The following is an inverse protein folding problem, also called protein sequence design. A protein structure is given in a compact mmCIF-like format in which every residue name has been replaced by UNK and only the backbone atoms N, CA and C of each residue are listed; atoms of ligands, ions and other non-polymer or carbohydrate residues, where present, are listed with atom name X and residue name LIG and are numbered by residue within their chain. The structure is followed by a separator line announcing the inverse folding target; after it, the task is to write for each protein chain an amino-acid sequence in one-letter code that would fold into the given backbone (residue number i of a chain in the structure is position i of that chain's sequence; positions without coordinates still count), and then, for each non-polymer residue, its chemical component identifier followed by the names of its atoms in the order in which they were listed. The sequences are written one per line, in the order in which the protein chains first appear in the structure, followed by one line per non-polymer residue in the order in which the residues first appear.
data_IF_665280682104
#
_entry.id   IF_665280682104
#
_cell.length_a   1.000
_cell.length_b   1.000
_cell.length_c   1.000
_cell.angle_alpha   90.00
_cell.angle_beta   90.00
_cell.angle_gamma   90.00
#
_symmetry.space_group_name_H-M   'P 1'
#
loop_
_entity.id
_entity.type
_entity.pdbx_description
1 polymer ?
#
# COMPACT_ATOMS: atom_id res chain seq x y z
N UNK A 1 35.31 -10.94 -4.00
CA UNK A 1 33.99 -11.44 -3.53
C UNK A 1 32.44 -11.60 -3.87
N UNK A 2 31.80 -12.55 -4.19
CA UNK A 2 30.29 -12.66 -4.77
C UNK A 2 29.50 -13.09 -3.45
N UNK A 3 28.65 -12.31 -3.48
CA UNK A 3 27.29 -12.67 -2.40
C UNK A 3 26.35 -13.40 -3.16
N UNK A 4 25.47 -14.33 -2.46
CA UNK A 4 24.66 -14.55 -2.58
C UNK A 4 22.99 -13.74 -2.58
N UNK A 5 22.17 -14.07 -3.69
CA UNK A 5 21.18 -13.11 -3.28
C UNK A 5 19.83 -13.59 -3.83
N UNK A 6 18.72 -13.40 -3.18
CA UNK A 6 17.53 -13.86 -3.42
C UNK A 6 16.96 -12.94 -5.01
N UNK A 7 16.43 -13.04 -6.26
CA UNK A 7 15.99 -12.48 -6.66
C UNK A 7 13.97 -12.95 -7.11
N UNK A 8 13.20 -11.91 -7.70
CA UNK A 8 12.27 -12.27 -7.98
C UNK A 8 12.06 -12.66 -9.28
N UNK A 9 11.62 -14.14 -9.27
CA UNK A 9 11.65 -14.88 -10.99
C UNK A 9 10.31 -13.90 -11.73
N UNK A 10 10.56 -13.76 -13.00
CA UNK A 10 9.39 -13.16 -13.76
C UNK A 10 8.66 -13.86 -14.46
N UNK A 11 8.61 -15.18 -14.53
CA UNK A 11 8.08 -16.15 -14.93
C UNK A 11 7.24 -16.77 -13.96
N UNK A 12 7.87 -17.12 -12.70
CA UNK A 12 7.11 -17.99 -11.79
C UNK A 12 7.14 -17.47 -10.35
N UNK A 13 5.92 -17.02 -9.44
CA UNK A 13 5.79 -16.06 -8.40
C UNK A 13 6.97 -16.81 -7.37
N UNK A 14 8.45 -16.62 -7.65
CA UNK A 14 8.95 -17.40 -6.08
C UNK A 14 10.45 -16.52 -6.24
N UNK A 15 10.73 -16.30 -5.41
CA UNK A 15 12.23 -16.00 -5.27
C UNK A 15 13.62 -17.45 -5.53
N UNK A 16 14.35 -16.92 -6.15
CA UNK A 16 15.44 -18.18 -6.50
C UNK A 16 16.85 -17.64 -5.62
N UNK A 17 17.37 -18.11 -5.11
CA UNK A 17 18.74 -17.73 -4.49
C UNK A 17 19.40 -17.83 -5.88
N UNK A 18 20.26 -16.92 -5.92
CA UNK A 18 21.40 -16.92 -6.89
C UNK A 18 22.48 -16.60 -6.52
N UNK A 19 23.42 -16.42 -6.86
CA UNK A 19 25.22 -16.19 -6.83
C UNK A 19 25.50 -14.82 -7.83
N UNK A 20 26.53 -14.15 -7.01
CA UNK A 20 27.51 -13.21 -8.41
C UNK A 20 26.71 -11.96 -8.22
N UNK A 21 26.41 -11.36 -7.01
CA UNK A 21 26.25 -10.07 -6.32
C UNK A 21 27.61 -9.38 -6.13
N UNK A 22 28.12 -8.47 -6.77
CA UNK A 22 29.39 -7.75 -6.56
C UNK A 22 28.79 -6.29 -5.43
N UNK A 23 29.68 -6.37 -4.68
CA UNK A 23 29.42 -4.53 -4.24
C UNK A 23 29.89 -3.50 -5.15
N UNK A 24 29.48 -2.47 -5.09
CA UNK A 24 29.80 -1.29 -5.51
C UNK A 24 29.76 0.05 -4.64
N UNK A 25 31.24 0.14 -4.35
CA UNK A 25 31.70 1.26 -4.08
C UNK A 25 30.95 2.76 -4.44
N UNK A 26 31.17 3.50 -3.15
CA UNK A 26 30.89 5.21 -3.55
C UNK A 26 30.07 5.67 -4.44
N UNK A 27 28.46 4.63 -4.56
CA UNK A 27 27.45 4.66 -5.34
C UNK A 27 26.42 4.78 -4.02
N UNK A 28 25.33 6.11 -4.13
CA UNK A 28 24.26 6.16 -3.24
C UNK A 28 22.81 6.44 -3.80
N UNK A 29 21.47 5.45 -3.28
CA UNK A 29 20.31 5.82 -3.57
C UNK A 29 20.39 7.68 -3.83
N UNK A 30 19.54 8.10 -5.34
CA UNK A 30 19.14 9.88 -4.73
C UNK A 30 17.58 9.58 -4.40
N UNK A 31 17.30 10.73 -3.05
CA UNK A 31 16.49 11.31 -2.62
C UNK A 31 16.17 12.83 -3.23
N UNK A 32 16.73 12.65 -4.92
CA UNK A 32 16.44 14.49 -5.23
C UNK A 32 15.12 14.45 -6.21
N UNK A 33 14.15 13.83 -6.77
CA UNK A 33 13.94 13.70 -7.90
C UNK A 33 12.37 14.60 -6.95
N UNK A 34 12.14 15.45 -7.60
CA UNK A 34 11.03 16.50 -7.26
C UNK A 34 9.47 15.56 -6.79
N UNK A 35 8.95 15.91 -6.12
CA UNK A 35 7.61 14.84 -5.72
C UNK A 35 6.70 15.68 -6.77
N UNK A 36 5.76 14.33 -7.06
CA UNK A 36 5.12 14.22 -8.34
C UNK A 36 3.72 14.56 -7.55
N UNK A 37 3.46 15.94 -8.80
CA UNK A 37 1.93 17.03 -8.67
C UNK A 37 0.79 16.18 -8.51
N UNK A 38 0.29 16.48 -7.52
CA UNK A 38 -0.98 16.09 -7.15
C UNK A 38 -1.87 16.58 -8.19
N UNK A 39 -2.49 15.78 -8.93
CA UNK A 39 -4.17 16.26 -9.23
C UNK A 39 -4.77 16.05 -8.53
N UNK A 40 -5.01 17.49 -7.72
CA UNK A 40 -6.19 17.18 -6.87
C UNK A 40 -7.41 16.94 -7.94
N UNK A 41 -8.37 16.30 -6.74
CA UNK A 41 -9.69 15.95 -7.84
C UNK A 41 -10.15 17.08 -7.80
N UNK A 42 -10.81 17.75 -9.30
CA UNK A 42 -11.13 18.56 -9.44
C UNK A 42 -12.37 18.44 -9.05
N UNK A 43 -13.03 19.26 -8.30
CA UNK A 43 -14.41 19.45 -7.71
C UNK A 43 -15.64 18.90 -8.96
N UNK A 44 -16.37 18.38 -9.04
CA UNK A 44 -16.92 17.32 -10.22
C UNK A 44 -17.71 18.99 -10.91
N UNK A 45 -17.46 18.97 -12.22
CA UNK A 45 -18.28 19.79 -12.67
C UNK A 45 -19.54 20.10 -12.60
N UNK A 46 -20.15 21.11 -11.89
CA UNK A 46 -21.76 21.50 -11.84
C UNK A 46 -22.42 20.77 -13.62
N UNK A 47 -23.22 20.85 -13.59
CA UNK A 47 -23.93 19.74 -14.66
C UNK A 47 -24.01 21.07 -15.64
N UNK A 48 -22.73 20.93 -16.90
CA UNK A 48 -22.95 21.89 -17.83
C UNK A 48 -24.18 22.28 -18.51
N UNK A 49 -25.09 23.75 -18.74
CA UNK A 49 -26.36 23.79 -19.07
C UNK A 49 -26.01 23.46 -20.52
N UNK A 50 -26.61 22.60 -21.21
CA UNK A 50 -26.54 22.02 -22.94
C UNK A 50 -26.54 23.29 -23.86
N UNK A 51 -25.38 23.28 -24.11
CA UNK A 51 -24.97 24.59 -25.38
C UNK A 51 -25.61 23.80 -26.53
N UNK A 52 -26.05 24.77 -27.60
CA UNK A 52 -26.58 24.48 -28.79
C UNK A 52 -25.91 23.23 -29.42
N UNK A 53 -26.28 22.20 -29.86
CA UNK A 53 -25.06 21.25 -30.82
C UNK A 53 -24.55 22.15 -32.36
N UNK A 54 -23.17 21.63 -32.42
CA UNK A 54 -22.26 22.00 -33.84
C UNK A 54 -22.82 21.88 -34.88
N UNK A 55 -22.77 22.58 -35.89
CA UNK A 55 -23.19 22.41 -37.15
C UNK A 55 -22.54 21.54 -37.98
N UNK A 56 -22.55 20.66 -39.11
CA UNK A 56 -21.21 19.75 -39.48
C UNK A 56 -20.57 20.61 -40.56
N UNK A 57 -19.56 20.73 -40.51
CA UNK A 57 -18.60 21.82 -41.53
C UNK A 57 -17.25 22.33 -40.92
N UNK A 58 -17.58 22.80 -39.46
CA UNK A 58 -16.28 23.49 -38.47
C UNK A 58 -15.04 22.77 -37.90
N UNK A 59 -15.24 21.20 -38.19
CA UNK A 59 -14.27 20.29 -37.62
C UNK A 59 -13.20 20.29 -39.01
N UNK A 60 -13.39 20.48 -40.22
CA UNK A 60 -12.78 20.18 -41.29
C UNK A 60 -11.77 21.34 -41.67
N UNK A 61 -12.23 22.66 -41.27
CA UNK A 61 -11.66 23.97 -41.58
C UNK A 61 -10.08 24.12 -40.69
N UNK A 62 -10.75 23.84 -39.28
CA UNK A 62 -9.69 23.50 -38.43
C UNK A 62 -8.58 22.45 -38.33
N UNK A 63 -9.01 21.63 -38.99
CA UNK A 63 -7.58 20.60 -39.57
C UNK A 63 -6.54 20.97 -40.40
N UNK A 64 -7.77 21.48 -41.56
CA UNK A 64 -6.58 22.50 -42.72
C UNK A 64 -5.95 23.48 -41.87
N UNK A 65 -6.35 24.10 -41.40
CA UNK A 65 -5.29 25.02 -40.82
C UNK A 65 -4.35 24.64 -40.22
N UNK A 66 -4.60 23.50 -39.28
CA UNK A 66 -3.01 22.70 -38.33
C UNK A 66 -2.17 22.18 -39.34
N UNK A 67 -2.44 21.48 -40.28
CA UNK A 67 -2.07 20.93 -41.18
C UNK A 67 -0.73 22.19 -41.99
N UNK A 68 -1.78 22.96 -42.02
CA UNK A 68 -0.89 24.20 -43.19
C UNK A 68 0.52 24.14 -41.90
N UNK A 69 0.31 24.92 -41.03
CA UNK A 69 1.12 25.75 -39.61
C UNK A 69 2.57 24.79 -39.54
N UNK A 70 1.47 23.39 -39.98
CA UNK A 70 2.76 22.34 -39.60
C UNK A 70 3.62 22.28 -40.65
N UNK A 71 2.61 22.23 -41.41
CA UNK A 71 3.67 22.33 -43.32
C UNK A 71 4.91 23.54 -42.98
N UNK A 72 4.71 25.44 -42.85
CA UNK A 72 4.82 25.62 -42.90
C UNK A 72 6.08 25.89 -41.44
N UNK A 73 6.22 25.17 -40.82
CA UNK A 73 7.33 24.79 -39.69
C UNK A 73 8.39 24.14 -39.99
N UNK A 74 7.94 22.87 -40.94
CA UNK A 74 8.76 22.15 -41.29
C UNK A 74 9.41 22.57 -42.67
N UNK A 75 9.24 23.67 -43.30
CA UNK A 75 9.93 24.25 -44.31
C UNK A 75 10.78 25.55 -44.64
N UNK A 76 10.77 25.59 -42.73
CA UNK A 76 11.61 26.90 -42.19
C UNK A 76 12.88 26.38 -42.31
N UNK A 77 14.25 27.06 -42.56
CA UNK A 77 15.19 26.51 -42.47
C UNK A 77 15.94 26.98 -41.00
N UNK A 78 16.68 25.55 -40.56
CA UNK A 78 17.40 26.04 -39.50
C UNK A 78 18.67 27.06 -39.07
N UNK A 79 18.49 27.67 -37.99
CA UNK A 79 19.51 28.77 -37.39
C UNK A 79 20.97 28.58 -37.64
N UNK A 80 21.89 29.15 -38.03
CA UNK A 80 23.33 28.83 -38.34
C UNK A 80 24.07 28.32 -37.19
N UNK A 81 24.21 27.05 -37.34
CA UNK A 81 25.44 26.58 -36.14
C UNK A 81 26.44 27.37 -35.13
N UNK A 82 25.99 27.69 -34.26
CA UNK A 82 27.75 27.77 -33.57
C UNK A 82 28.10 26.57 -33.08
N UNK A 83 29.81 27.20 -32.92
CA UNK A 83 30.84 26.34 -32.98
C UNK A 83 30.43 25.18 -31.42
N UNK A 84 30.22 24.01 -31.54
CA UNK A 84 30.33 23.01 -30.87
C UNK A 84 31.48 22.88 -29.47
N UNK A 85 31.60 23.13 -28.22
CA UNK A 85 32.66 22.94 -27.77
C UNK A 85 33.08 21.43 -27.61
N UNK A 86 34.33 21.50 -28.03
CA UNK A 86 34.73 19.93 -27.56
C UNK A 86 33.98 19.26 -26.35
N UNK A 87 33.83 18.04 -26.80
CA UNK A 87 33.45 16.88 -26.28
C UNK A 87 33.79 16.54 -24.58
N UNK A 88 33.92 16.96 -23.59
CA UNK A 88 34.74 16.77 -22.36
C UNK A 88 34.24 15.43 -22.35
N UNK A 89 35.66 14.51 -21.98
CA UNK A 89 35.06 13.07 -21.99
C UNK A 89 34.29 12.68 -20.51
N UNK A 90 32.97 12.42 -20.41
CA UNK A 90 31.75 12.11 -19.95
C UNK A 90 32.66 10.97 -18.98
N UNK A 91 33.13 11.57 -17.85
CA UNK A 91 33.38 9.79 -17.19
C UNK A 91 32.39 8.59 -16.81
N UNK A 92 32.58 7.81 -17.29
CA UNK A 92 30.64 7.15 -17.28
C UNK A 92 30.28 6.73 -15.80
N UNK A 93 29.95 7.68 -15.54
CA UNK A 93 29.16 7.20 -14.10
C UNK A 93 28.09 6.31 -14.37
N UNK A 94 27.68 5.72 -12.93
CA UNK A 94 26.66 4.95 -12.71
C UNK A 94 26.04 5.59 -12.72
N UNK A 95 24.83 5.03 -13.74
CA UNK A 95 23.42 5.86 -13.44
C UNK A 95 22.41 5.75 -12.53
N UNK A 96 22.29 7.31 -11.67
CA UNK A 96 21.32 7.02 -10.56
C UNK A 96 20.28 6.45 -10.72
N UNK A 97 19.80 6.07 -9.14
CA UNK A 97 18.50 5.46 -9.14
C UNK A 97 17.78 6.28 -7.57
N UNK A 98 16.73 6.42 -8.19
CA UNK A 98 15.80 7.59 -7.01
C UNK A 98 14.85 6.91 -6.64
N UNK A 99 14.65 7.01 -5.28
CA UNK A 99 13.47 6.20 -4.34
C UNK A 99 12.21 5.90 -4.87
N UNK A 100 11.70 7.36 -5.87
CA UNK A 100 10.15 6.89 -6.65
C UNK A 100 10.74 6.78 -7.95
N UNK A 101 11.79 5.38 -8.13
CA UNK A 101 11.57 5.11 -9.10
C UNK A 101 11.17 3.75 -9.05
N UNK A 102 10.82 3.12 -7.17
CA UNK A 102 10.55 1.70 -6.57
C UNK A 102 9.14 1.73 -7.40
N UNK A 103 8.04 2.36 -7.53
CA UNK A 103 6.89 1.74 -8.05
C UNK A 103 7.18 1.44 -9.42
N UNK A 104 7.85 2.17 -11.03
CA UNK A 104 7.73 1.31 -11.80
C UNK A 104 8.75 0.56 -11.82
N UNK A 105 9.52 0.10 -10.75
CA UNK A 105 10.21 -1.16 -10.55
C UNK A 105 9.33 -2.72 -10.02
N UNK A 106 8.52 -1.76 -9.01
CA UNK A 106 6.89 -2.78 -9.58
C UNK A 106 5.90 -3.33 -9.98
N UNK A 107 5.84 -2.61 -11.27
CA UNK A 107 5.17 -2.66 -12.30
C UNK A 107 5.59 -3.56 -13.13
N UNK A 108 6.89 -3.42 -13.71
CA UNK A 108 7.97 -4.14 -13.91
C UNK A 108 8.06 -5.97 -13.15
N UNK A 109 7.68 -5.88 -12.11
CA UNK A 109 7.74 -6.92 -11.18
C UNK A 109 5.97 -7.73 -11.16
N UNK A 110 5.06 -7.44 -12.12
CA UNK A 110 3.77 -7.63 -11.74
C UNK A 110 3.25 -7.12 -10.43
N UNK A 111 3.60 -6.12 -10.04
CA UNK A 111 2.91 -5.66 -8.30
C UNK A 111 2.37 -4.08 -8.20
N UNK A 112 0.66 -4.67 -9.48
CA UNK A 112 0.31 -3.35 -9.81
C UNK A 112 -0.38 -2.62 -8.33
N UNK A 113 -0.54 -3.33 -7.53
CA UNK A 113 -1.31 -2.80 -5.96
C UNK A 113 -0.52 -1.78 -5.94
N UNK A 114 0.69 -3.18 -4.92
CA UNK A 114 1.75 -2.01 -5.02
C UNK A 114 2.34 -1.18 -4.80
N UNK A 115 2.54 -0.75 -6.15
CA UNK A 115 3.23 0.25 -7.36
C UNK A 115 2.12 1.27 -6.76
N UNK A 116 0.40 1.15 -6.92
CA UNK A 116 -0.25 2.02 -6.63
C UNK A 116 -0.53 2.52 -5.29
N UNK A 117 -0.38 2.28 -4.54
CA UNK A 117 -0.08 2.61 -3.23
C UNK A 117 1.01 3.38 -2.66
N UNK A 118 2.40 2.53 -3.32
CA UNK A 118 3.37 3.65 -3.02
C UNK A 118 3.58 4.71 -3.93
N UNK A 119 3.43 5.05 -5.21
CA UNK A 119 2.52 6.06 -6.12
C UNK A 119 1.57 7.03 -5.42
N UNK A 120 0.82 6.21 -4.69
CA UNK A 120 0.14 6.97 -4.00
C UNK A 120 0.57 8.42 -2.48
N UNK A 121 1.49 6.94 -1.91
CA UNK A 121 2.21 7.73 -1.07
C UNK A 121 2.91 9.11 -1.50
N UNK A 122 4.23 8.81 -2.32
CA UNK A 122 4.74 9.72 -2.84
C UNK A 122 4.09 10.94 -3.35
N UNK A 123 2.91 10.92 -3.80
CA UNK A 123 2.04 12.13 -4.04
C UNK A 123 1.21 12.79 -2.67
N UNK A 124 1.19 11.91 -1.89
CA UNK A 124 0.66 12.79 -0.64
C UNK A 124 1.17 13.65 -0.27
N UNK A 125 0.39 14.36 0.35
CA UNK A 125 0.92 15.53 1.27
C UNK A 125 1.66 15.11 2.64
N UNK A 126 2.27 16.22 3.01
CA UNK A 126 2.82 15.58 4.44
C UNK A 126 2.11 15.13 5.08
N UNK A 127 2.02 13.58 5.90
CA UNK A 127 1.40 13.28 6.97
C UNK A 127 1.93 11.87 7.35
N UNK A 128 2.00 12.20 8.41
CA UNK A 128 2.82 10.78 9.17
C UNK A 128 2.71 10.89 11.04
N UNK A 129 2.18 9.60 11.65
CA UNK A 129 2.19 9.51 13.32
C UNK A 129 3.45 9.75 13.62
N UNK A 130 3.90 10.57 14.90
CA UNK A 130 5.26 10.98 15.13
C UNK A 130 5.42 9.59 16.60
N UNK A 131 4.19 8.99 16.90
CA UNK A 131 4.15 7.33 17.98
C UNK A 131 3.64 6.14 17.14
N UNK A 132 3.61 5.24 17.33
CA UNK A 132 3.22 3.97 17.39
C UNK A 132 1.60 4.27 18.25
N UNK A 133 1.59 4.76 18.65
CA UNK A 133 0.16 5.00 19.87
C UNK A 133 -0.84 6.25 18.72
N UNK A 134 0.05 7.22 18.26
CA UNK A 134 -0.79 8.05 17.17
C UNK A 134 -0.86 7.45 16.11
N UNK A 135 -0.64 6.60 15.48
CA UNK A 135 -0.66 5.91 14.39
C UNK A 135 -1.58 4.87 14.52
N UNK A 136 -1.63 4.11 15.50
CA UNK A 136 -2.56 3.50 16.22
C UNK A 136 -4.46 4.30 16.46
N UNK A 137 -4.49 5.60 16.71
CA UNK A 137 -4.98 6.21 16.74
C UNK A 137 -5.74 7.43 15.77
N UNK A 138 -4.88 7.12 14.67
CA UNK A 138 -4.96 7.81 13.36
C UNK A 138 -4.84 9.43 13.74
N UNK A 139 -3.32 9.68 14.65
CA UNK A 139 -3.12 11.29 14.37
C UNK A 139 -1.69 11.59 14.06
N UNK A 140 -2.22 12.50 13.41
CA UNK A 140 -0.87 13.24 12.06
C UNK A 140 0.60 14.20 13.17
N UNK A 141 0.88 14.22 12.55
CA UNK A 141 2.36 14.98 13.05
C UNK A 141 1.65 16.38 13.94
N UNK A 142 0.51 16.70 13.32
CA UNK A 142 0.08 18.25 14.35
C UNK A 142 -0.53 17.60 15.66
N UNK A 143 -0.44 16.55 15.55
CA UNK A 143 -1.49 16.20 16.97
C UNK A 143 -3.13 16.34 16.32
N UNK A 144 -3.82 16.46 14.92
CA UNK A 144 -4.83 16.24 14.38
C UNK A 144 -5.36 14.70 14.07
N UNK A 145 -6.22 14.52 14.03
CA UNK A 145 -7.15 13.04 13.62
C UNK A 145 -6.82 13.09 12.22
N UNK A 146 -6.37 12.24 11.19
CA UNK A 146 -6.34 12.09 9.93
C UNK A 146 -7.63 12.19 9.15
N UNK A 147 -7.42 13.58 7.90
CA UNK A 147 -8.14 14.01 7.32
C UNK A 147 -8.91 12.87 6.26
N UNK A 148 -10.15 13.26 5.54
CA UNK A 148 -10.40 12.32 4.60
C UNK A 148 -9.62 12.11 3.55
N UNK A 149 -8.58 12.80 3.04
CA UNK A 149 -7.90 12.47 2.01
C UNK A 149 -6.33 11.67 2.42
N UNK A 150 -6.33 10.83 3.85
CA UNK A 150 -5.41 10.36 4.16
C UNK A 150 -5.90 8.80 4.28
N UNK A 151 -7.47 8.52 3.59
CA UNK A 151 -7.70 7.41 4.05
C UNK A 151 -8.01 6.72 2.19
N UNK A 152 -7.36 5.56 1.75
CA UNK A 152 -7.80 5.47 0.40
C UNK A 152 -8.52 4.65 0.78
N UNK A 153 -9.70 3.92 0.01
CA UNK A 153 -10.63 3.21 -0.14
C UNK A 153 -10.81 2.55 -1.30
N UNK A 154 -10.13 2.94 -2.08
CA UNK A 154 -10.50 2.50 -3.91
C UNK A 154 -9.81 1.64 -4.27
N UNK A 155 -7.91 1.50 -3.77
CA UNK A 155 -7.10 0.35 -4.28
C UNK A 155 -7.01 -0.68 -4.60
N UNK A 156 -7.55 -1.10 -2.99
CA UNK A 156 -7.08 -2.18 -2.32
C UNK A 156 -8.81 -3.17 -2.40
N UNK A 157 -8.81 -4.20 -3.39
CA UNK A 157 -10.07 -5.02 -3.10
C UNK A 157 -10.17 -5.77 -2.51
N UNK A 158 -11.67 -6.68 -1.75
CA UNK A 158 -11.56 -7.43 -0.99
C UNK A 158 -11.73 -8.86 -1.98
N UNK A 159 -12.15 -8.82 -3.18
CA UNK A 159 -11.85 -9.71 -4.25
C UNK A 159 -10.64 -9.83 -4.49
N UNK A 160 -9.51 -9.05 -4.91
CA UNK A 160 -8.48 -9.03 -4.85
C UNK A 160 -7.55 -10.08 -3.82
N UNK A 161 -7.73 -9.19 -2.45
CA UNK A 161 -7.17 -9.71 -1.57
C UNK A 161 -7.35 -11.18 -1.33
N UNK A 162 -8.62 -11.76 -1.70
CA UNK A 162 -9.19 -13.03 -1.57
C UNK A 162 -8.60 -13.91 -2.48
N UNK A 163 -7.89 -13.41 -3.90
CA UNK A 163 -7.26 -14.46 -4.25
C UNK A 163 -5.59 -15.46 -3.74
N UNK A 164 -5.15 -14.36 -2.91
CA UNK A 164 -4.40 -15.00 -2.04
C UNK A 164 -4.49 -15.88 -1.08
N UNK A 165 -4.27 -17.14 -0.97
CA UNK A 165 -4.32 -18.36 -0.03
C UNK A 165 -4.56 -18.56 1.20
N UNK A 166 -3.22 -17.71 1.76
CA UNK A 166 -3.25 -17.19 3.02
C UNK A 166 -3.99 -16.65 3.54
N UNK A 167 -4.79 -15.52 2.54
CA UNK A 167 -5.86 -14.64 3.14
C UNK A 167 -7.31 -15.10 3.20
N UNK A 168 -7.71 -15.94 2.22
CA UNK A 168 -8.52 -16.76 1.82
C UNK A 168 -8.48 -17.68 3.05
N UNK A 169 -7.56 -18.36 3.65
CA UNK A 169 -7.71 -19.04 4.61
C UNK A 169 -7.84 -18.53 5.97
N UNK A 170 -7.40 -17.19 6.43
CA UNK A 170 -7.31 -16.13 7.36
C UNK A 170 -8.87 -15.67 7.44
N UNK A 171 -9.46 -15.62 6.18
CA UNK A 171 -10.90 -15.21 5.91
C UNK A 171 -11.79 -16.03 6.77
N UNK A 172 -11.60 -17.25 6.03
CA UNK A 172 -12.10 -18.51 6.89
C UNK A 172 -12.38 -18.96 8.02
N UNK A 173 -11.18 -18.70 8.62
CA UNK A 173 -10.74 -18.93 10.08
C UNK A 173 -11.39 -17.44 10.97
N UNK A 174 -11.56 -16.61 10.30
CA UNK A 174 -12.11 -15.14 11.03
C UNK A 174 -13.69 -15.48 10.85
N UNK A 175 -14.72 -16.04 9.94
CA UNK A 175 -16.44 -16.42 9.92
C UNK A 175 -16.36 -17.64 10.84
N UNK A 176 -15.47 -18.28 10.27
CA UNK A 176 -16.23 -20.22 10.95
C UNK A 176 -15.88 -19.95 12.65
N UNK A 177 -14.27 -19.30 13.13
CA UNK A 177 -13.86 -19.48 14.38
C UNK A 177 -14.12 -18.40 15.00
N UNK A 178 -13.31 -17.68 14.50
CA UNK A 178 -12.79 -15.98 15.61
C UNK A 178 -14.10 -15.79 16.53
N UNK A 179 -14.65 -15.26 15.27
CA UNK A 179 -16.15 -14.31 15.44
C UNK A 179 -17.04 -15.23 16.20
N UNK A 180 -16.98 -16.72 17.01
CA UNK A 180 -16.90 -17.49 17.72
C UNK A 180 -16.91 -17.17 19.45
N UNK A 181 -15.83 -16.67 19.25
CA UNK A 181 -14.97 -17.07 20.77
C UNK A 181 -15.20 -15.55 21.53
N UNK A 182 -15.48 -16.16 23.01
CA UNK A 182 -15.80 -15.65 23.97
C UNK A 182 -15.28 -14.05 24.20
N UNK A 183 -13.93 -13.59 23.74
CA UNK A 183 -13.58 -12.19 23.26
C UNK A 183 -14.83 -11.62 22.10
N UNK A 184 -14.99 -12.00 21.35
CA UNK A 184 -15.55 -11.19 19.90
C UNK A 184 -17.57 -11.14 20.64
N UNK A 185 -17.61 -12.06 21.77
CA UNK A 185 -19.33 -11.89 22.09
C UNK A 185 -19.09 -10.80 23.27
N UNK A 186 -17.88 -10.37 24.26
CA UNK A 186 -18.22 -9.33 24.84
C UNK A 186 -17.62 -7.70 24.16
N UNK A 187 -16.88 -8.64 22.90
CA UNK A 187 -16.73 -6.72 22.14
C UNK A 187 -18.02 -6.71 21.41
N UNK A 188 -19.03 -7.66 21.25
CA UNK A 188 -19.95 -7.20 20.51
C UNK A 188 -21.13 -6.85 21.36
N UNK A 189 -21.04 -7.56 22.88
CA UNK A 189 -21.68 -6.63 23.63
C UNK A 189 -21.41 -4.82 23.98
N UNK A 190 -20.07 -4.68 24.01
CA UNK A 190 -19.62 -3.72 24.37
C UNK A 190 -20.48 -2.39 22.94
N UNK A 191 -20.23 -3.45 21.76
CA UNK A 191 -20.82 -2.69 20.30
C UNK A 191 -22.07 -2.58 20.54
N UNK A 192 -22.85 -3.31 21.04
CA UNK A 192 -24.43 -3.43 20.63
C UNK A 192 -25.05 -2.50 21.73
N UNK A 193 -24.38 -2.66 23.04
CA UNK A 193 -25.13 -1.90 24.37
C UNK A 193 -25.29 -0.37 24.05
N UNK A 194 -25.08 0.35 23.09
CA UNK A 194 -25.73 1.89 23.75
C UNK A 194 -26.67 1.17 22.74
N UNK A 195 -26.88 0.61 22.17
CA UNK A 195 -28.35 0.37 21.11
C UNK A 195 -29.68 -0.73 21.67
N UNK A 196 -29.33 -0.83 23.41
CA UNK A 196 -30.52 -1.65 23.89
C UNK A 196 -31.62 -1.21 24.14
N UNK A 197 -31.80 0.15 24.20
CA UNK A 197 -33.35 0.91 24.12
C UNK A 197 -34.09 0.60 22.70
N UNK A 198 -33.18 0.20 21.62
CA UNK A 198 -33.94 0.24 20.24
C UNK A 198 -34.45 -1.31 20.83
N UNK A 199 -35.61 -1.21 20.14
CA UNK A 199 -36.47 -2.41 19.41
C UNK A 199 -36.41 -2.49 17.74
N UNK A 200 -35.69 -3.74 17.40
CA UNK A 200 -36.45 -3.76 16.25
C UNK A 200 -34.34 -4.11 15.66
N UNK A 201 -34.66 -3.90 13.92
CA UNK A 201 -33.38 -3.98 13.17
C UNK A 201 -32.19 -2.95 13.13
N UNK A 202 -31.24 -2.97 13.35
CA UNK A 202 -29.78 -2.36 13.33
C UNK A 202 -28.93 -2.70 11.93
N UNK A 203 -29.03 -1.74 10.93
CA UNK A 203 -28.38 -1.81 10.13
C UNK A 203 -27.26 -0.56 9.94
N UNK A 204 -26.08 -1.07 10.82
CA UNK A 204 -24.83 -0.44 11.11
C UNK A 204 -24.33 0.67 9.52
N UNK A 205 -24.28 0.41 8.78
CA UNK A 205 -24.21 1.05 7.34
C UNK A 205 -25.07 1.85 7.38
N UNK A 206 -26.13 2.14 7.65
CA UNK A 206 -27.21 2.66 7.10
C UNK A 206 -26.88 4.19 8.41
N UNK A 207 -26.80 3.59 9.88
CA UNK A 207 -26.09 4.65 10.97
C UNK A 207 -25.20 5.31 10.34
N UNK A 208 -23.86 4.71 10.21
CA UNK A 208 -22.58 4.98 9.68
C UNK A 208 -22.58 5.59 8.03
N UNK A 209 -23.83 6.20 7.80
CA UNK A 209 -23.96 6.54 6.69
C UNK A 209 -22.90 6.05 5.07
N UNK A 210 -22.68 4.57 5.21
CA UNK A 210 -21.98 4.18 4.46
C UNK A 210 -20.54 4.50 4.49
N UNK A 211 -20.05 5.27 5.91
CA UNK A 211 -18.46 5.63 5.91
C UNK A 211 -17.64 4.43 6.62
N UNK A 212 -16.90 4.27 5.92
CA UNK A 212 -16.08 2.53 6.16
C UNK A 212 -15.26 2.66 7.45
N UNK A 213 -14.80 4.38 7.63
CA UNK A 213 -14.19 4.26 8.50
C UNK A 213 -15.22 4.73 10.02
N UNK A 214 -16.16 5.41 9.94
CA UNK A 214 -17.28 5.15 11.05
C UNK A 214 -17.87 4.06 11.42
N UNK A 215 -17.98 2.99 10.25
CA UNK A 215 -18.59 1.02 10.57
C UNK A 215 -17.48 1.10 11.19
N UNK A 216 -16.08 0.88 10.77
CA UNK A 216 -14.47 0.57 11.89
C UNK A 216 -14.96 0.85 12.95
N UNK A 217 -15.06 2.10 13.07
CA UNK A 217 -14.80 2.56 14.90
C UNK A 217 -16.38 2.15 15.92
N UNK A 218 -16.97 2.11 14.89
CA UNK A 218 -18.13 1.60 15.80
C UNK A 218 -18.94 0.30 16.10
N UNK A 219 -18.61 -0.24 15.12
CA UNK A 219 -19.40 -1.70 14.77
C UNK A 219 -17.80 -3.43 14.83
N UNK A 220 -16.71 -2.60 14.49
CA UNK A 220 -16.03 -3.35 14.68
C UNK A 220 -15.64 -4.56 15.53
N UNK A 221 -15.84 -5.53 15.56
CA UNK A 221 -15.36 -6.60 16.92
C UNK A 221 -14.79 -7.85 17.14
N UNK A 222 -14.27 -8.08 15.59
CA UNK A 222 -13.76 -8.88 15.44
C UNK A 222 -12.32 -8.71 14.66
N UNK A 223 -11.02 -9.64 14.51
CA UNK A 223 -10.16 -9.16 13.60
C UNK A 223 -9.31 -10.84 13.61
N UNK A 224 -8.28 -10.95 11.99
CA UNK A 224 -7.18 -12.03 12.32
C UNK A 224 -6.32 -11.06 11.83
N UNK A 225 -5.19 -11.32 12.08
CA UNK A 225 -3.97 -11.30 11.07
C UNK A 225 -3.68 -12.26 9.91
N UNK A 226 -2.91 -11.50 8.93
CA UNK A 226 -2.57 -12.32 7.68
C UNK A 226 -1.37 -11.39 7.89
N UNK A 227 -0.02 -12.59 7.92
CA UNK A 227 1.22 -12.96 7.72
C UNK A 227 1.99 -11.92 8.27
N UNK A 228 3.02 -11.97 8.30
CA UNK A 228 4.17 -10.68 8.89
C UNK A 228 5.24 -9.96 7.32
N UNK A 229 6.08 -9.04 8.39
CA UNK A 229 6.61 -8.31 7.31
C UNK A 229 7.02 -8.46 6.01
N UNK A 230 7.31 -7.84 4.97
CA UNK A 230 8.33 -8.37 4.06
C UNK A 230 9.91 -9.19 4.11
N UNK A 231 9.98 -8.41 5.07
CA UNK A 231 11.62 -8.83 5.63
C UNK A 231 11.44 -10.25 6.64
N UNK A 232 10.46 -10.01 7.63
CA UNK A 232 10.42 -11.44 7.76
C UNK A 232 9.76 -12.97 6.88
N UNK A 233 8.86 -12.59 5.95
CA UNK A 233 8.91 -13.33 5.14
C UNK A 233 10.37 -13.78 3.83
N UNK A 234 10.87 -13.20 4.16
CA UNK A 234 12.26 -13.25 3.06
C UNK A 234 12.95 -13.94 4.02
N UNK A 235 13.09 -13.81 6.02
CA UNK A 235 13.96 -14.79 6.59
C UNK A 235 13.09 -15.69 7.07
N UNK A 236 11.66 -16.26 6.62
CA UNK A 236 11.27 -17.27 6.54
C UNK A 236 11.92 -17.85 5.73
N UNK A 237 11.66 -16.93 4.19
CA UNK A 237 12.02 -17.69 3.43
C UNK A 237 13.68 -18.04 3.10
N UNK A 238 14.26 -17.73 3.73
CA UNK A 238 15.98 -17.90 3.92
C UNK A 238 15.87 -19.58 5.34
N UNK A 239 15.01 -19.60 5.51
CA UNK A 239 15.67 -20.45 7.17
C UNK A 239 14.68 -22.11 6.66
N UNK A 240 14.68 -22.16 5.51
CA UNK A 240 13.74 -23.75 4.33
C UNK A 240 12.40 -23.74 5.02
N UNK A 241 11.55 -23.11 5.95
CA UNK A 241 10.19 -23.82 5.82
C UNK A 241 9.68 -23.12 4.55
N UNK A 242 10.44 -23.50 3.39
CA UNK A 242 9.35 -22.99 1.77
C UNK A 242 7.90 -23.13 1.34
N UNK A 243 7.62 -24.57 2.18
CA UNK A 243 6.04 -24.68 2.25
C UNK A 243 4.74 -24.07 2.46
N UNK A 244 5.19 -23.14 3.18
CA UNK A 244 4.03 -22.71 3.93
C UNK A 244 4.03 -20.65 3.80
N UNK A 245 5.06 -20.42 3.70
CA UNK A 245 5.34 -18.74 3.55
C UNK A 245 5.08 -18.19 2.31
N UNK A 246 5.34 -18.75 0.93
CA UNK A 246 5.18 -17.96 -0.26
C UNK A 246 6.34 -16.74 -0.62
N UNK A 247 6.55 -16.91 -1.54
CA UNK A 247 7.66 -15.39 -2.15
C UNK A 247 6.83 -14.42 -1.96
N UNK A 248 7.54 -13.25 -1.47
CA UNK A 248 6.96 -11.86 -1.27
C UNK A 248 6.40 -11.23 -2.63
N UNK A 249 4.95 -11.36 -3.08
CA UNK A 249 4.08 -11.01 -3.82
C UNK A 249 3.57 -9.77 -3.62
N UNK A 250 2.39 -9.24 -4.83
CA UNK A 250 1.63 -8.09 -4.95
C UNK A 250 1.15 -7.57 -3.57
N UNK A 251 0.26 -8.75 -2.88
CA UNK A 251 -0.40 -8.58 -1.79
C UNK A 251 0.72 -8.21 -0.31
N UNK A 252 2.15 -8.80 -0.33
CA UNK A 252 3.05 -8.55 0.73
C UNK A 252 3.93 -6.83 0.11
N UNK A 253 4.08 -6.51 -1.07
CA UNK A 253 4.22 -4.96 -1.11
C UNK A 253 3.35 -4.33 -1.01
N UNK A 254 2.04 -4.64 -0.64
CA UNK A 254 0.89 -3.85 -0.95
C UNK A 254 0.32 -3.42 0.79
N UNK A 255 0.40 -4.30 1.41
CA UNK A 255 -0.35 -4.49 2.39
C UNK A 255 0.29 -5.36 4.00
N UNK A 256 2.17 -5.56 3.36
CA UNK A 256 3.10 -6.21 4.72
C UNK A 256 2.33 -7.65 5.31
N UNK A 257 2.33 -7.01 6.62
CA UNK A 257 1.06 -8.13 7.77
C UNK A 257 -0.30 -6.59 8.07
N UNK A 258 -0.88 -7.46 7.68
CA UNK A 258 -2.53 -6.71 7.69
C UNK A 258 -3.46 -7.74 8.62
N UNK A 259 -4.32 -6.94 8.85
CA UNK A 259 -5.79 -7.77 9.34
C UNK A 259 -6.89 -7.81 8.70
N UNK A 260 -7.72 -8.77 8.46
CA UNK A 260 -9.05 -8.64 8.46
C UNK A 260 -10.39 -8.61 9.65
N UNK A 261 -10.86 -7.68 9.05
CA UNK A 261 -11.66 -7.02 10.10
C UNK A 261 -13.02 -7.63 10.18
N UNK A 262 -14.34 -7.91 10.95
CA UNK A 262 -15.44 -7.73 11.09
C UNK A 262 -16.00 -7.14 11.67
N UNK A 263 -16.99 -6.26 11.03
CA UNK A 263 -17.93 -5.70 11.42
C UNK A 263 -19.77 -5.92 11.55
N UNK A 264 -20.32 -5.53 12.24
CA UNK A 264 -21.73 -6.28 12.51
C UNK A 264 -22.78 -5.17 10.99
N UNK A 265 -23.54 -6.33 10.34
CA UNK A 265 -23.70 -5.79 9.15
C UNK A 265 -25.21 -5.86 9.62
N UNK A 266 -25.73 -6.71 10.24
CA UNK A 266 -26.96 -6.84 10.67
C UNK A 266 -27.31 -7.47 11.79
N UNK A 267 -28.00 -6.46 13.06
CA UNK A 267 -28.19 -6.76 14.05
C UNK A 267 -29.68 -6.61 14.57
N UNK A 268 -30.56 -7.62 15.25
CA UNK A 268 -32.04 -7.37 15.51
C UNK A 268 -31.67 -7.69 17.07
N UNK A 269 -32.69 -6.71 17.80
CA UNK A 269 -32.50 -6.17 19.23
C UNK A 269 -33.91 -6.41 19.61
N UNK A 270 -34.14 -7.56 20.87
CA UNK A 270 -35.60 -7.82 21.51
C UNK A 270 -35.33 -7.63 22.47
N UNK A 271 -36.62 -8.04 22.82
CA UNK A 271 -36.59 -8.16 24.63
C UNK A 271 -37.12 -9.56 24.60
N UNK A 272 -36.43 -10.22 25.22
CA UNK A 272 -36.71 -11.96 25.92
C UNK A 272 -37.13 -12.18 26.83
N UNK A 273 -38.63 -12.70 27.32
CA UNK A 273 -39.63 -12.74 27.86
C UNK A 273 -39.11 -13.86 29.01
N UNK A 274 -38.38 -14.69 28.71
CA UNK A 274 -37.84 -15.71 29.43
C UNK A 274 -36.60 -15.48 30.26
N UNK A 275 -35.64 -14.62 29.59
CA UNK A 275 -34.73 -14.44 30.36
C UNK A 275 -35.03 -13.21 30.89
N UNK A 276 -35.97 -12.45 30.80
CA UNK A 276 -36.14 -10.96 31.16
C UNK A 276 -34.62 -9.80 31.14
N UNK A 277 -34.73 -10.20 29.53
CA UNK A 277 -33.47 -8.87 29.35
C UNK A 277 -32.98 -8.96 27.56
N UNK A 278 -32.63 -7.68 27.83
CA UNK A 278 -32.57 -7.20 26.18
C UNK A 278 -31.70 -8.46 25.35
N UNK A 279 -31.53 -8.43 24.35
CA UNK A 279 -30.93 -9.88 23.29
C UNK A 279 -30.98 -9.00 22.60
N UNK A 280 -29.67 -9.06 22.06
CA UNK A 280 -28.59 -8.75 20.08
C UNK A 280 -28.80 -10.19 19.51
N UNK A 281 -29.53 -10.03 18.43
CA UNK A 281 -29.18 -11.38 17.95
C UNK A 281 -28.56 -10.77 16.17
N UNK A 282 -26.87 -11.18 16.03
CA UNK A 282 -26.07 -10.71 15.02
C UNK A 282 -26.49 -11.65 13.88
N UNK A 283 -26.77 -11.48 12.42
CA UNK A 283 -27.28 -12.06 11.94
C UNK A 283 -26.30 -12.35 10.20
N UNK A 284 -25.69 -10.62 10.33
CA UNK A 284 -24.93 -10.67 9.17
C UNK A 284 -23.72 -9.63 9.64
N UNK A 285 -22.56 -10.37 9.09
CA UNK A 285 -21.27 -9.34 9.18
C UNK A 285 -20.90 -8.75 7.64
N UNK A 286 -20.41 -7.50 8.22
CA UNK A 286 -19.39 -7.05 7.28
C UNK A 286 -17.73 -7.81 7.57
N UNK A 287 -17.13 -8.37 6.15
CA UNK A 287 -15.93 -8.38 6.16
C UNK A 287 -14.94 -7.28 5.07
N UNK A 288 -13.78 -6.83 5.62
CA UNK A 288 -12.95 -6.58 5.00
C UNK A 288 -11.55 -6.36 5.60
N UNK A 289 -10.85 -5.61 4.85
CA UNK A 289 -8.89 -5.21 5.15
C UNK A 289 -8.98 -3.54 5.14
N UNK A 290 -8.57 -3.34 6.87
CA UNK A 290 -8.03 -1.92 6.94
C UNK A 290 -6.69 -2.55 7.50
N UNK A 291 -5.48 -1.57 6.55
CA UNK A 291 -4.45 -1.55 7.10
C UNK A 291 -3.53 -0.26 7.24
N UNK A 292 -2.77 0.37 7.77
CA UNK A 292 -2.03 1.05 8.03
C UNK A 292 -1.05 1.57 6.81
N UNK A 293 -0.35 1.90 5.86
CA UNK A 293 0.36 2.41 5.01
C UNK A 293 1.44 3.25 5.42
N UNK A 294 2.44 2.98 6.39
CA UNK A 294 3.41 3.85 6.94
C UNK A 294 4.46 3.29 6.77
N UNK A 295 5.95 3.73 6.71
CA UNK A 295 6.79 3.52 6.93
C UNK A 295 7.50 4.20 8.24
N UNK A 296 7.05 3.30 9.32
CA UNK A 296 7.38 4.12 10.58
C UNK A 296 8.00 2.99 11.28
N UNK A 297 9.64 3.19 12.08
CA UNK A 297 9.59 1.55 12.69
C UNK A 297 8.97 2.21 14.00
N UNK A 298 8.70 0.89 15.20
CA UNK A 298 8.83 1.26 16.24
C UNK A 298 10.28 1.71 17.29
N UNK A 299 9.50 2.82 17.87
CA UNK A 299 10.28 3.15 18.65
C UNK A 299 11.59 2.35 19.56
N UNK A 300 13.04 2.69 19.54
CA UNK A 300 14.03 1.85 19.74
C UNK A 300 14.56 0.79 18.72
N UNK A 301 13.67 0.43 17.62
CA UNK A 301 13.89 -0.74 16.88
C UNK A 301 14.73 -0.18 15.30
N UNK A 302 15.21 -1.12 15.09
CA UNK A 302 16.35 -0.67 13.68
C UNK A 302 15.29 -0.26 12.58
N UNK A 303 15.64 0.72 11.62
CA UNK A 303 15.01 0.45 10.41
C UNK A 303 14.25 -0.77 9.34
N UNK A 304 13.51 -1.04 9.12
CA UNK A 304 12.90 -2.21 8.80
C UNK A 304 13.70 -2.10 7.45
N UNK A 305 14.15 -3.19 6.84
CA UNK A 305 14.72 -3.54 5.36
C UNK A 305 14.08 -4.08 4.26
N UNK A 306 13.71 -3.18 3.05
CA UNK A 306 13.25 -3.25 1.86
C UNK A 306 13.26 -4.06 1.28
N UNK A 307 14.98 -4.31 0.91
CA UNK A 307 15.06 -5.30 -0.20
C UNK A 307 16.50 -4.38 -0.63
N UNK A 308 17.08 -4.56 -1.65
CA UNK A 308 17.85 -3.77 -2.54
C UNK A 308 17.12 -3.93 -3.79
N UNK A 309 16.79 -2.39 -3.97
CA UNK A 309 15.69 -1.75 -5.36
C UNK A 309 16.74 -1.27 -5.98
N UNK A 310 16.27 -1.52 -7.42
CA UNK A 310 16.97 -0.81 -9.13
C UNK A 310 15.64 -0.59 -9.82
N UNK A 311 16.12 0.29 -10.81
CA UNK A 311 14.80 0.55 -11.50
C UNK A 311 14.58 -0.57 -12.59
N UNK A 312 14.84 -1.98 -12.46
CA UNK A 312 14.80 -3.39 -12.90
C UNK A 312 14.25 -4.27 -11.85
N UNK A 313 13.86 -3.64 -10.82
CA UNK A 313 13.17 -4.56 -9.85
C UNK A 313 13.67 -4.64 -8.43
N UNK A 314 13.47 -5.25 -7.34
CA UNK A 314 13.85 -5.62 -6.22
C UNK A 314 14.96 -7.16 -5.83
N UNK A 315 15.67 -6.92 -5.35
CA UNK A 315 16.84 -8.45 -4.52
C UNK A 315 16.73 -8.28 -3.60
N UNK A 316 17.18 -9.40 -2.87
CA UNK A 316 17.61 -9.63 -1.45
C UNK A 316 18.72 -10.12 -0.72
N UNK A 317 19.52 -9.52 0.12
CA UNK A 317 20.86 -9.75 0.13
C UNK A 317 20.82 -10.09 1.61
N UNK A 318 20.49 -11.84 1.80
CA UNK A 318 20.61 -12.76 2.92
C UNK A 318 21.00 -11.59 4.47
N UNK A 319 22.38 -11.53 4.16
CA UNK A 319 23.02 -10.89 5.42
C UNK A 319 22.02 -9.60 5.82
N UNK A 320 21.46 -8.53 5.11
CA UNK A 320 21.00 -7.35 5.19
C UNK A 320 19.68 -7.97 5.87
N UNK A 321 19.22 -8.74 5.50
CA UNK A 321 17.75 -9.42 6.05
C UNK A 321 18.10 -9.84 7.59
N UNK A 322 18.99 -10.59 7.99
CA UNK A 322 19.78 -10.94 9.28
C UNK A 322 19.61 -9.70 9.96
N UNK A 323 20.39 -8.85 9.43
CA UNK A 323 20.71 -7.18 10.29
C UNK A 323 19.66 -6.58 10.66
N UNK A 324 18.19 -6.86 10.17
CA UNK A 324 17.14 -5.93 10.41
C UNK A 324 16.70 -6.82 11.72
N UNK A 325 17.14 -7.87 12.06
CA UNK A 325 16.60 -8.77 13.20
C UNK A 325 17.61 -8.71 14.63
N UNK A 326 18.86 -8.36 14.10
CA UNK A 326 20.08 -8.72 15.25
C UNK A 326 20.47 -7.67 15.29
N UNK A 327 20.90 -7.07 16.91
CA UNK A 327 21.48 -5.70 16.92
C UNK A 327 22.95 -6.33 17.02
N UNK A 328 23.47 -7.72 16.43
CA UNK A 328 24.42 -7.76 16.66
C UNK A 328 25.72 -7.99 15.25
N UNK A 329 24.57 -8.00 14.15
CA UNK A 329 24.70 -7.52 12.63
C UNK A 329 24.68 -6.30 12.03
N UNK A 330 25.66 -5.42 11.74
CA UNK A 330 25.51 -4.30 11.12
C UNK A 330 24.86 -4.26 10.60
N UNK A 331 24.23 -2.82 9.59
CA UNK A 331 23.85 -2.76 8.48
C UNK A 331 24.65 -2.43 7.59
N UNK A 332 24.37 -2.97 6.35
CA UNK A 332 25.26 -2.66 5.07
C UNK A 332 24.80 -1.51 4.64
N UNK A 333 25.55 -1.00 4.13
CA UNK A 333 24.85 0.28 3.62
C UNK A 333 25.69 0.50 1.71
N UNK A 334 25.93 -0.95 1.58
CA UNK A 334 26.58 -1.62 0.42
C UNK A 334 25.37 -1.51 -0.99
N UNK A 335 25.78 -0.91 -2.11
CA UNK A 335 25.24 -1.42 -3.30
C UNK A 335 25.73 -2.05 -4.29
N UNK A 336 25.11 -3.50 -4.88
CA UNK A 336 25.53 -4.60 -5.73
C UNK A 336 24.73 -3.93 -6.77
N UNK A 337 25.94 -5.02 -7.81
CA UNK A 337 25.61 -5.23 -9.27
C UNK A 337 25.19 -6.41 -9.23
N UNK A 338 23.99 -6.91 -10.07
CA UNK A 338 24.57 -7.75 -10.97
C UNK A 338 24.85 -8.23 -12.49
N UNK A 339 25.41 -7.17 -12.70
CA UNK A 339 26.40 -6.93 -13.93
C UNK A 339 27.50 -6.14 -14.31
N UNK A 340 27.28 -5.56 -15.76
CA UNK A 340 27.61 -3.92 -15.75
C UNK A 340 27.76 -2.77 -14.44
N UNK A 341 27.82 -2.24 -14.08
CA UNK A 341 27.13 -0.98 -12.99
C UNK A 341 27.22 0.02 -13.65
N UNK A 342 27.54 0.08 -15.47
CA UNK A 342 27.35 1.29 -15.85
C UNK A 342 26.07 1.25 -16.70
N UNK A 343 25.52 0.43 -16.48
CA UNK A 343 23.63 0.05 -17.21
C UNK A 343 22.97 0.02 -16.63
N UNK A 344 22.16 1.31 -16.43
CA UNK A 344 20.59 1.42 -15.74
C UNK A 344 20.19 0.03 -15.11
N UNK A 345 19.92 -0.05 -14.19
CA UNK A 345 18.87 -0.69 -13.67
C UNK A 345 19.71 -2.47 -13.44
N UNK A 346 21.37 -2.26 -13.40
CA UNK A 346 22.07 -3.42 -12.52
C UNK A 346 22.60 -3.16 -11.23
N UNK A 347 22.46 -1.84 -11.02
CA UNK A 347 22.60 -1.58 -9.67
C UNK A 347 21.50 -1.28 -8.58
N UNK A 348 22.01 -2.55 -7.40
CA UNK A 348 20.32 -2.11 -6.72
C UNK A 348 21.43 -1.75 -5.18
N UNK A 349 20.57 -0.87 -4.84
CA UNK A 349 20.68 0.17 -3.59
C UNK A 349 20.15 -0.45 -2.60
N UNK A 350 20.38 -0.58 -0.89
CA UNK A 350 19.57 -1.08 -0.36
C UNK A 350 18.45 -0.25 0.36
N UNK A 351 17.33 -0.52 0.72
CA UNK A 351 16.19 0.58 1.02
C UNK A 351 15.61 0.08 2.08
N UNK A 352 15.85 1.04 3.52
CA UNK A 352 14.67 1.33 4.42
C UNK A 352 13.46 2.08 4.61
N UNK A 353 13.15 1.69 5.71
CA UNK A 353 12.02 2.56 6.60
C UNK A 353 11.96 3.89 6.67
N UNK A 354 13.83 4.38 6.95
CA UNK A 354 14.42 5.33 6.99
C UNK A 354 14.76 6.45 6.06
N UNK A 355 14.55 6.13 4.94
CA UNK A 355 14.98 6.21 3.59
C UNK A 355 13.63 7.30 3.00
N UNK A 356 12.93 6.14 3.66
CA UNK A 356 11.08 7.42 3.23
C UNK A 356 11.19 7.80 3.96
N UNK A 357 11.00 8.26 5.33
CA UNK A 357 11.54 9.44 6.61
C UNK A 357 12.33 10.06 5.75
N UNK A 358 13.81 10.24 5.75
CA UNK A 358 14.30 11.26 5.03
C UNK A 358 14.02 12.11 3.73
N UNK A 359 13.18 11.22 2.44
CA UNK A 359 12.47 11.62 1.53
C UNK A 359 11.51 12.79 2.27
N UNK A 360 10.56 12.00 3.08
CA UNK A 360 9.32 12.63 3.97
C UNK A 360 9.90 14.52 4.08
N UNK A 361 11.03 14.52 5.33
CA UNK A 361 11.66 15.24 5.60
C UNK A 361 12.46 16.45 5.06
N UNK A 362 13.25 15.66 3.52
CA UNK A 362 13.82 16.54 2.75
C UNK A 362 12.41 17.47 1.92
N UNK A 363 11.50 16.40 1.35
CA UNK A 363 10.78 17.59 0.04
C UNK A 363 9.42 17.96 1.02
N UNK A 364 8.88 17.96 2.22
CA UNK A 364 7.74 17.77 2.92
C UNK A 364 6.60 17.72 2.17
N UNK A 365 6.51 15.89 1.63
CA UNK A 365 5.64 15.34 1.07
C UNK A 365 5.98 13.98 1.71
N UNK A 366 5.14 12.93 0.84
CA UNK A 366 5.00 11.71 1.41
C UNK A 366 3.90 11.59 2.83
N UNK A 367 2.78 10.76 2.36
CA UNK A 367 2.07 11.14 3.25
C UNK A 367 1.72 9.84 3.81
N UNK A 368 1.88 8.93 4.57
CA UNK A 368 0.87 7.67 5.52
C UNK A 368 -0.54 8.09 5.34
N UNK A 369 -0.77 6.89 5.14
CA UNK A 369 -2.52 7.06 5.00
C UNK A 369 -3.03 5.43 5.20
N UNK A 370 -4.26 5.71 5.36
CA UNK A 370 -4.86 4.37 5.96
C UNK A 370 -5.54 3.72 4.53
N UNK A 371 -5.18 2.33 4.45
CA UNK A 371 -5.99 1.93 3.39
C UNK A 371 -7.18 0.96 3.80
N UNK A 372 -8.44 0.55 3.02
CA UNK A 372 -9.43 0.06 3.46
C UNK A 372 -9.90 -0.62 2.27
N UNK A 373 -10.21 -2.12 2.02
CA UNK A 373 -11.21 -2.77 1.30
C UNK A 373 -12.55 -2.26 1.11
N UNK A 374 -12.81 -2.62 -0.05
CA UNK A 374 -14.61 -2.44 -0.41
C UNK A 374 -15.32 -3.29 0.85
N UNK A 375 -16.26 -3.98 1.07
CA UNK A 375 -16.57 -4.93 2.27
C UNK A 375 -17.41 -5.95 1.32
N UNK A 376 -17.27 -7.01 2.07
CA UNK A 376 -17.70 -8.58 1.69
C UNK A 376 -19.38 -8.62 2.72
N UNK A 377 -20.54 -8.76 2.36
CA UNK A 377 -21.11 -9.21 3.52
C UNK A 377 -21.00 -11.06 3.31
N UNK A 378 -21.18 -11.26 4.85
CA UNK A 378 -21.10 -13.19 5.01
C UNK A 378 -22.87 -12.97 5.78
N UNK A 379 -23.74 -13.66 5.17
CA UNK A 379 -24.42 -14.04 6.10
C UNK A 379 -24.09 -15.36 7.51
N UNK A 380 -24.54 -15.16 8.98
CA UNK A 380 -24.46 -15.43 9.93
C UNK A 380 -25.00 -17.05 10.32
N UNK A 381 -24.63 -18.14 9.90
CA UNK A 381 -25.47 -19.28 10.31
C UNK A 381 -24.21 -20.35 11.04
N UNK A 382 -24.97 -20.46 12.37
CA UNK A 382 -25.69 -19.87 13.39
C UNK A 382 -25.64 -18.35 13.65
N UNK A 383 -27.03 -17.87 14.02
CA UNK A 383 -26.91 -16.53 14.30
C UNK A 383 -26.67 -16.77 15.77
N UNK A 384 -25.65 -15.26 15.59
CA UNK A 384 -25.12 -15.13 17.45
C UNK A 384 -25.87 -14.12 18.09
N UNK A 385 -26.39 -15.00 19.08
CA UNK A 385 -27.38 -14.05 20.44
C UNK A 385 -26.36 -14.10 21.71
N UNK A 386 -26.36 -12.77 22.00
CA UNK A 386 -26.00 -12.03 23.25
C UNK A 386 -27.11 -11.31 24.31
N UNK A 387 -26.54 -11.52 25.17
CA UNK A 387 -27.51 -10.27 26.22
C UNK A 387 -27.01 -9.21 26.09
N UNK A 388 -27.59 -7.90 26.41
CA UNK A 388 -27.20 -7.50 26.34
C UNK A 388 -27.34 -6.26 27.49
#
# INVERSE_FOLDING_TARGET
MTLPYYKWNKLLPYFSKEDGARVVRDVSMSLDRAPPVREEPKPSPAPVPKGPKPQPGDGLVKMMELHSRFKTWMETPDPPKTPKPKPVEQEKTVPPFDIQEIPGAMRKLHLPVSAALMERWFAGRLNYSPTPADEKAEIDQDGKPYQADMYDTTTVKIEWVRKFTRTNESFDLLINERIRTQKAFDQLRVTLTPYKEFNGDIFPEKLCKNDPIMLHRHFQFQRVGVDGTFAQKINLLLTSQWERSGAPDDLTGALGSFNIYAAVAHANITWDIRTRRKVATVTGLWVYVKDNYTFTDKQGDRSQYLGHWSSSGVIVIPLDAVAETSPYVPYSDYSVTLGNPLVKGNVYYPVYNSDFRKWVFKHQRGGDFVTYSDRCYVPLVPRITIPL
#
